data_IF_609418664782
#
_entry.id   IF_609418664782
#
_cell.length_a   1.000
_cell.length_b   1.000
_cell.length_c   1.000
_cell.angle_alpha   90.00
_cell.angle_beta   90.00
_cell.angle_gamma   90.00
#
_symmetry.space_group_name_H-M   'P 1'
#
loop_
_entity.id
_entity.type
_entity.pdbx_description
1 polymer ?
#
# COMPACT_ATOMS: atom_id res chain seq x y z
N UNK A 1 -22.95 -5.05 17.07
CA UNK A 1 -24.39 -4.28 16.86
C UNK A 1 -25.03 -3.12 18.09
N UNK A 2 -24.51 -3.78 19.27
CA UNK A 2 -25.10 -2.45 20.14
C UNK A 2 -24.20 -1.35 20.11
N UNK A 3 -22.87 -1.45 20.10
CA UNK A 3 -22.07 -0.04 20.64
C UNK A 3 -23.03 0.90 19.43
N UNK A 4 -23.03 0.53 18.16
CA UNK A 4 -23.24 1.44 17.06
C UNK A 4 -24.92 1.82 17.37
N UNK A 5 -25.71 1.05 17.80
CA UNK A 5 -27.01 1.57 18.05
C UNK A 5 -27.32 2.39 19.11
N UNK A 6 -26.59 2.63 20.15
CA UNK A 6 -26.34 3.24 20.86
C UNK A 6 -26.09 4.44 21.01
N UNK A 7 -25.09 4.61 19.85
CA UNK A 7 -24.18 6.16 19.66
C UNK A 7 -25.49 6.61 18.85
N UNK A 8 -26.32 6.28 18.48
CA UNK A 8 -27.36 7.01 16.83
C UNK A 8 -28.91 7.15 17.42
N UNK A 9 -28.85 6.71 18.94
CA UNK A 9 -30.43 7.55 19.47
C UNK A 9 -29.44 8.07 20.65
N UNK A 10 -30.68 9.03 20.94
CA UNK A 10 -30.66 9.94 22.59
C UNK A 10 -31.43 9.89 23.14
N UNK A 11 -31.66 9.55 24.24
CA UNK A 11 -33.03 9.91 25.07
C UNK A 11 -33.30 11.12 24.86
N UNK A 12 -34.55 11.53 25.12
CA UNK A 12 -35.40 12.52 25.01
C UNK A 12 -36.14 12.48 25.77
N UNK A 13 -36.54 13.66 26.66
CA UNK A 13 -37.83 13.80 27.36
C UNK A 13 -38.79 14.53 26.78
N UNK A 14 -38.24 14.90 25.43
CA UNK A 14 -39.47 16.12 24.77
C UNK A 14 -40.71 14.92 24.49
N UNK A 15 -42.07 15.41 24.46
CA UNK A 15 -42.90 14.99 23.96
C UNK A 15 -43.10 14.62 22.30
N UNK A 16 -43.16 13.46 22.12
CA UNK A 16 -42.83 13.42 20.62
C UNK A 16 -44.27 14.04 19.71
N UNK A 17 -43.43 14.49 18.54
CA UNK A 17 -44.79 15.58 17.82
C UNK A 17 -46.32 14.53 17.07
N UNK A 18 -45.84 13.13 17.39
CA UNK A 18 -47.39 12.36 17.14
C UNK A 18 -47.93 11.79 18.23
N UNK A 19 -47.69 12.27 19.58
CA UNK A 19 -48.71 11.99 20.55
C UNK A 19 -49.85 12.80 20.93
N UNK A 20 -50.97 12.09 20.62
CA UNK A 20 -52.09 12.67 20.94
C UNK A 20 -52.57 12.89 22.31
N UNK A 21 -53.43 14.27 22.72
CA UNK A 21 -53.43 14.93 23.80
C UNK A 21 -54.29 14.02 25.03
N UNK A 22 -54.40 12.95 24.60
CA UNK A 22 -55.74 11.95 25.22
C UNK A 22 -54.37 10.56 26.10
N UNK A 23 -53.20 10.66 25.96
CA UNK A 23 -52.27 9.96 27.21
C UNK A 23 -51.79 10.24 28.29
N UNK A 24 -52.92 10.60 29.43
CA UNK A 24 -53.35 10.84 30.43
C UNK A 24 -52.63 9.71 31.16
N UNK A 25 -51.42 9.40 31.00
CA UNK A 25 -50.13 8.33 31.68
C UNK A 25 -48.74 8.85 31.88
N UNK A 26 -48.48 9.65 33.07
CA UNK A 26 -47.55 10.40 33.72
C UNK A 26 -46.75 8.87 34.34
N UNK A 27 -46.34 9.03 33.44
CA UNK A 27 -44.79 7.85 33.45
C UNK A 27 -43.72 8.66 32.41
N UNK A 28 -42.89 9.36 32.77
CA UNK A 28 -41.89 9.38 32.41
C UNK A 28 -40.60 8.61 31.77
N UNK A 29 -41.59 9.16 30.02
CA UNK A 29 -41.57 8.69 29.13
C UNK A 29 -39.98 8.65 28.64
N UNK A 30 -38.89 8.21 29.07
CA UNK A 30 -37.50 8.03 28.49
C UNK A 30 -37.61 7.36 26.82
N UNK A 31 -38.11 8.51 25.80
CA UNK A 31 -38.33 7.89 24.96
C UNK A 31 -36.68 7.80 23.75
N UNK A 32 -36.33 7.10 23.40
CA UNK A 32 -35.13 7.25 22.42
C UNK A 32 -35.61 7.56 21.58
N UNK A 33 -35.50 8.49 21.15
CA UNK A 33 -34.86 9.44 19.77
C UNK A 33 -33.48 9.50 18.57
N UNK A 34 -34.08 9.51 17.59
CA UNK A 34 -33.05 9.50 16.64
C UNK A 34 -32.13 10.75 16.78
N UNK A 35 -30.43 10.32 16.93
CA UNK A 35 -29.90 11.90 16.96
C UNK A 35 -30.08 12.58 15.44
N UNK A 36 -29.30 13.64 15.44
CA UNK A 36 -29.58 14.20 14.24
C UNK A 36 -28.63 14.01 13.29
N UNK A 37 -28.83 13.70 11.82
CA UNK A 37 -27.97 13.30 10.95
C UNK A 37 -26.60 13.85 10.57
N UNK A 38 -26.43 15.20 11.03
CA UNK A 38 -24.98 15.38 11.37
C UNK A 38 -24.27 14.80 12.18
N UNK A 39 -24.69 14.59 13.40
CA UNK A 39 -24.55 13.59 14.67
C UNK A 39 -24.16 12.43 14.21
N UNK A 40 -25.06 11.67 13.44
CA UNK A 40 -24.86 10.13 12.79
C UNK A 40 -23.66 10.51 11.88
N UNK A 41 -23.47 11.32 10.81
CA UNK A 41 -22.74 11.42 10.03
C UNK A 41 -20.64 11.62 10.68
N UNK A 42 -21.21 12.42 11.43
CA UNK A 42 -19.63 12.59 12.76
C UNK A 42 -19.31 11.42 13.08
N UNK A 43 -20.06 10.68 13.76
CA UNK A 43 -19.77 9.38 14.37
C UNK A 43 -19.51 8.00 13.09
N UNK A 44 -20.14 7.95 12.33
CA UNK A 44 -19.49 7.14 10.89
C UNK A 44 -18.38 7.50 10.39
N UNK A 45 -18.25 8.61 9.78
CA UNK A 45 -17.09 9.28 9.99
C UNK A 45 -15.94 9.10 10.80
N UNK A 46 -15.58 8.96 12.30
CA UNK A 46 -14.85 9.03 13.01
C UNK A 46 -14.47 6.97 12.44
N UNK A 47 -15.35 6.42 12.44
CA UNK A 47 -15.16 4.96 11.98
C UNK A 47 -15.01 4.76 10.52
N UNK A 48 -14.96 5.87 9.66
CA UNK A 48 -14.93 5.04 8.37
C UNK A 48 -13.19 6.05 7.58
N UNK A 49 -13.18 7.15 7.95
CA UNK A 49 -11.78 7.72 7.59
C UNK A 49 -10.52 7.62 8.20
N UNK A 50 -10.44 6.49 9.69
CA UNK A 50 -9.18 5.65 9.85
C UNK A 50 -9.24 4.58 8.74
N UNK A 51 -10.36 4.60 8.46
CA UNK A 51 -9.90 3.07 7.44
C UNK A 51 -9.28 3.46 5.88
N UNK A 52 -9.90 4.33 5.65
CA UNK A 52 -9.66 5.41 4.14
C UNK A 52 -8.16 5.55 4.29
N UNK A 53 -7.26 6.15 5.55
CA UNK A 53 -6.30 6.78 5.20
C UNK A 53 -5.61 5.67 5.57
N UNK A 54 -5.87 4.62 6.38
CA UNK A 54 -4.99 2.56 6.63
C UNK A 54 -5.26 2.70 5.34
N UNK A 55 -5.90 2.08 4.13
CA UNK A 55 -5.94 2.18 3.11
C UNK A 55 -4.90 2.90 1.81
N UNK A 56 -5.05 4.07 2.09
CA UNK A 56 -4.40 4.68 1.49
C UNK A 56 -2.62 4.45 1.96
N UNK A 57 -2.06 4.67 3.07
CA UNK A 57 -0.81 4.13 3.43
C UNK A 57 -0.68 3.11 3.13
N UNK A 58 -1.26 1.80 2.94
CA UNK A 58 -1.08 0.27 2.66
C UNK A 58 -0.86 0.78 1.00
N UNK A 59 -1.93 1.19 -0.10
CA UNK A 59 -1.87 0.96 -1.46
C UNK A 59 -0.08 2.01 -1.59
N UNK A 60 0.12 3.52 -0.85
CA UNK A 60 1.33 3.68 -1.05
C UNK A 60 2.46 3.40 -1.02
N UNK A 61 2.40 2.59 0.75
CA UNK A 61 3.62 1.34 0.42
C UNK A 61 3.75 0.34 -0.70
N UNK A 62 2.17 -0.32 -1.15
CA UNK A 62 2.39 -0.92 -2.31
C UNK A 62 2.62 -1.08 -3.55
N UNK A 63 2.51 0.79 -3.70
CA UNK A 63 3.00 1.32 -5.11
C UNK A 63 4.48 0.90 -5.64
N UNK A 64 5.38 1.11 -4.56
CA UNK A 64 6.78 0.65 -4.93
C UNK A 64 6.66 -0.62 -5.18
N UNK A 65 6.33 -1.57 -4.99
CA UNK A 65 6.74 -3.05 -5.70
C UNK A 65 6.84 -2.94 -6.92
N UNK A 66 7.85 -3.79 -7.16
CA UNK A 66 7.73 -4.36 -8.64
C UNK A 66 7.36 -5.59 -8.94
N UNK A 67 5.94 -5.34 -9.80
CA UNK A 67 5.42 -6.92 -10.19
C UNK A 67 6.12 -7.35 -11.71
N UNK A 68 7.00 -6.81 -12.21
CA UNK A 68 7.27 -7.36 -13.47
C UNK A 68 8.63 -6.26 -14.14
N UNK A 69 9.60 -6.19 -14.45
CA UNK A 69 10.42 -5.51 -15.03
C UNK A 69 11.21 -6.18 -16.33
N UNK A 70 11.75 -5.23 -17.01
CA UNK A 70 12.73 -5.82 -18.32
C UNK A 70 13.28 -4.70 -18.99
N UNK A 71 14.54 -5.11 -19.72
CA UNK A 71 15.40 -4.33 -20.17
C UNK A 71 15.29 -4.11 -21.16
N UNK A 72 14.38 -3.18 -21.85
CA UNK A 72 14.31 -2.91 -23.15
C UNK A 72 15.20 -2.34 -23.70
N UNK A 73 15.80 -2.68 -25.10
CA UNK A 73 17.06 -2.08 -25.76
C UNK A 73 16.32 -1.35 -27.13
N UNK A 74 16.62 -0.29 -27.12
CA UNK A 74 15.75 0.11 -28.48
C UNK A 74 16.72 1.55 -29.03
N UNK A 75 17.41 1.38 -29.93
CA UNK A 75 17.74 2.00 -31.16
C UNK A 75 19.51 2.54 -30.19
N UNK A 76 19.55 1.34 -30.24
CA UNK A 76 21.03 1.78 -28.93
C UNK A 76 21.31 2.67 -27.86
N UNK A 77 20.09 3.16 -27.06
CA UNK A 77 19.50 3.15 -25.83
C UNK A 77 18.95 1.85 -24.82
N UNK A 78 19.73 1.25 -23.92
CA UNK A 78 18.84 0.41 -22.68
C UNK A 78 17.86 1.14 -22.07
N UNK A 79 16.85 1.07 -22.26
CA UNK A 79 15.91 1.18 -20.76
C UNK A 79 15.53 0.28 -19.64
N UNK A 80 14.90 0.66 -18.55
CA UNK A 80 14.49 -0.16 -17.68
C UNK A 80 13.16 0.15 -17.50
N UNK A 81 12.30 -1.14 -18.37
CA UNK A 81 10.95 -0.87 -18.07
C UNK A 81 10.17 -1.98 -16.26
N UNK A 82 9.75 -0.87 -15.87
CA UNK A 82 9.30 -1.14 -14.60
C UNK A 82 7.60 -1.54 -14.73
N UNK A 83 7.02 -2.34 -14.36
CA UNK A 83 5.53 -2.61 -14.08
C UNK A 83 5.72 -2.68 -12.25
N UNK A 84 4.79 -1.41 -11.94
CA UNK A 84 4.53 -1.84 -10.67
C UNK A 84 2.94 -2.33 -10.37
N UNK A 85 2.73 -2.33 -9.18
CA UNK A 85 0.96 -2.73 -8.55
C UNK A 85 0.16 -1.45 -8.80
N UNK A 86 0.90 0.33 -8.95
CA UNK A 86 0.22 1.12 -8.87
C UNK A 86 -0.21 1.25 -10.40
N UNK A 87 0.98 1.09 -11.02
CA UNK A 87 0.35 1.24 -12.71
C UNK A 87 -0.61 -0.41 -13.08
N UNK A 88 -0.72 -1.38 -12.60
CA UNK A 88 -1.04 -2.21 -13.07
C UNK A 88 -0.59 -2.98 -14.00
N UNK A 89 -1.44 -4.32 -14.32
CA UNK A 89 -0.52 -5.32 -15.01
C UNK A 89 -0.64 -4.73 -16.87
N UNK A 90 -0.75 -3.68 -17.42
CA UNK A 90 -0.99 -3.13 -19.21
C UNK A 90 0.11 -2.26 -18.98
N UNK A 91 0.68 -1.40 -17.74
CA UNK A 91 1.13 -0.03 -18.02
C UNK A 91 2.17 -0.27 -17.26
N UNK A 92 3.77 0.48 -17.45
CA UNK A 92 5.07 0.43 -16.42
C UNK A 92 5.57 2.03 -16.96
N UNK A 93 6.50 1.98 -15.87
CA UNK A 93 7.56 3.06 -16.57
C UNK A 93 8.23 2.69 -17.13
N UNK A 94 8.95 3.10 -18.66
CA UNK A 94 10.37 3.36 -18.39
C UNK A 94 11.33 4.24 -18.20
N UNK A 95 12.45 3.81 -18.03
CA UNK A 95 13.56 4.90 -17.57
C UNK A 95 14.95 4.24 -18.19
N UNK A 96 15.63 5.56 -18.09
CA UNK A 96 17.34 5.19 -18.77
C UNK A 96 17.84 3.80 -18.18
N UNK A 97 17.96 3.16 -18.65
CA UNK A 97 19.01 1.68 -17.65
C UNK A 97 20.71 2.55 -16.88
N UNK A 98 21.24 3.56 -17.40
CA UNK A 98 22.21 4.32 -17.25
C UNK A 98 21.84 4.94 -16.19
N UNK A 99 20.52 5.18 -15.86
CA UNK A 99 20.39 6.30 -14.47
C UNK A 99 19.93 4.89 -13.44
N UNK A 100 19.33 3.80 -13.62
CA UNK A 100 18.89 2.92 -12.93
C UNK A 100 19.96 1.75 -11.74
N UNK A 101 19.89 2.12 -10.56
CA UNK A 101 21.01 1.25 -9.80
C UNK A 101 20.06 0.68 -8.67
N UNK A 102 20.82 -0.62 -8.98
CA UNK A 102 20.67 -1.92 -7.70
C UNK A 102 21.34 -1.66 -5.96
N UNK A 103 20.37 -1.46 -5.72
CA UNK A 103 20.66 -1.09 -4.18
C UNK A 103 19.97 -2.52 -3.18
N UNK A 104 20.59 -2.98 -2.02
CA UNK A 104 20.40 -3.53 -1.09
C UNK A 104 18.82 -3.38 -1.08
N UNK A 105 17.89 -4.26 -1.03
CA UNK A 105 16.51 -4.67 -0.14
C UNK A 105 16.33 -4.36 1.19
N UNK A 106 15.49 -4.42 1.42
CA UNK A 106 15.46 -3.81 3.04
C UNK A 106 15.78 -5.41 4.30
N UNK A 107 15.37 -6.49 3.41
CA UNK A 107 15.50 -7.91 3.77
C UNK A 107 16.03 -8.48 2.51
N UNK A 108 17.15 -9.96 2.85
CA UNK A 108 18.07 -10.75 2.33
C UNK A 108 17.43 -10.84 0.98
N UNK A 109 15.64 -11.12 0.79
CA UNK A 109 14.94 -11.63 -0.30
C UNK A 109 14.33 -10.61 -0.75
N UNK A 110 15.20 -9.42 -1.09
CA UNK A 110 14.78 -8.18 -1.69
C UNK A 110 15.82 -7.06 -2.36
N UNK A 111 15.31 -7.33 -3.34
CA UNK A 111 16.14 -5.95 -4.02
C UNK A 111 15.32 -4.22 -4.22
N UNK A 112 16.50 -3.16 -3.96
CA UNK A 112 16.00 -1.74 -4.31
C UNK A 112 16.49 -1.39 -5.63
N UNK A 113 15.39 -0.63 -6.51
CA UNK A 113 15.63 -0.15 -7.59
C UNK A 113 15.85 1.55 -7.06
N UNK A 114 16.72 2.14 -7.77
CA UNK A 114 16.96 3.17 -7.90
C UNK A 114 17.06 4.32 -8.76
N UNK A 115 16.14 4.86 -9.24
CA UNK A 115 16.41 5.91 -10.43
C UNK A 115 16.74 7.57 -10.59
N UNK A 116 17.84 7.48 -10.68
CA UNK A 116 18.44 9.03 -10.58
C UNK A 116 17.71 10.33 -11.21
N UNK A 117 17.27 11.19 -10.14
CA UNK A 117 15.91 12.13 -10.72
C UNK A 117 14.60 11.49 -10.20
N UNK A 118 14.48 10.67 -9.86
CA UNK A 118 13.21 9.74 -9.35
C UNK A 118 13.31 9.82 -7.79
N UNK A 119 12.08 10.49 -7.12
CA UNK A 119 12.17 10.49 -5.51
C UNK A 119 11.73 8.96 -4.71
N UNK A 120 10.63 8.59 -5.85
CA UNK A 120 10.71 6.51 -5.60
C UNK A 120 11.56 5.78 -5.58
N UNK A 121 11.60 4.98 -4.47
CA UNK A 121 12.47 3.69 -4.58
C UNK A 121 11.66 2.27 -4.73
N UNK A 122 11.72 1.60 -5.47
CA UNK A 122 11.35 0.19 -6.10
C UNK A 122 12.16 -1.01 -5.21
N UNK A 123 10.82 -1.78 -5.11
CA UNK A 123 11.21 -2.96 -4.36
C UNK A 123 11.03 -4.29 -5.42
N UNK A 124 11.84 -5.13 -5.25
CA UNK A 124 11.40 -6.29 -5.78
C UNK A 124 11.86 -7.97 -4.58
N UNK A 125 10.54 -8.24 -5.06
CA UNK A 125 10.88 -9.27 -3.49
C UNK A 125 11.36 -10.38 -4.50
N UNK A 126 12.43 -11.80 -4.16
CA UNK A 126 12.46 -12.37 -4.41
C UNK A 126 11.70 -13.48 -3.73
N UNK A 127 11.13 -14.03 -4.22
CA UNK A 127 10.07 -15.54 -4.00
C UNK A 127 10.75 -17.08 -3.81
N UNK A 128 10.50 -17.32 -3.19
CA UNK A 128 10.81 -19.43 -3.68
C UNK A 128 10.48 -19.98 -4.65
N UNK A 129 9.46 -19.12 -5.30
CA UNK A 129 9.43 -19.59 -6.78
C UNK A 129 10.31 -18.70 -8.47
N UNK A 130 11.14 -18.23 -7.66
CA UNK A 130 12.21 -17.71 -8.76
C UNK A 130 11.92 -18.52 -9.99
N UNK A 131 12.24 -17.78 -11.27
CA UNK A 131 13.03 -19.33 -12.01
C UNK A 131 14.03 -17.98 -12.87
N UNK A 132 14.91 -18.94 -12.92
CA UNK A 132 16.37 -18.22 -13.65
C UNK A 132 16.34 -19.33 -15.27
N UNK A 133 16.43 -18.70 -16.41
CA UNK A 133 16.54 -19.52 -17.76
C UNK A 133 15.73 -20.84 -17.77
N UNK A 134 14.39 -20.78 -16.48
CA UNK A 134 13.76 -22.01 -16.92
C UNK A 134 13.59 -22.78 -15.79
N UNK A 135 14.64 -22.71 -14.62
CA UNK A 135 14.84 -23.32 -13.76
C UNK A 135 14.39 -22.63 -12.82
N UNK A 136 13.61 -23.68 -11.56
CA UNK A 136 13.35 -22.69 -10.24
C UNK A 136 14.74 -22.44 -9.81
N UNK A 137 14.94 -21.21 -8.78
CA UNK A 137 16.51 -20.89 -8.09
C UNK A 137 16.18 -20.53 -6.81
N UNK A 138 16.68 -20.78 -5.51
CA UNK A 138 16.76 -19.94 -4.56
C UNK A 138 16.79 -18.48 -4.54
N UNK A 139 15.60 -17.58 -3.65
CA UNK A 139 16.26 -16.34 -3.95
C UNK A 139 17.47 -15.90 -3.34
N UNK A 140 18.28 -16.47 -2.72
CA UNK A 140 19.72 -16.29 -2.54
C UNK A 140 20.69 -16.08 -3.78
N UNK A 141 20.51 -17.15 -4.34
CA UNK A 141 20.80 -17.45 -5.46
C UNK A 141 20.38 -16.74 -7.00
N UNK A 142 19.23 -16.22 -7.13
CA UNK A 142 18.60 -15.53 -7.58
C UNK A 142 18.90 -13.92 -7.58
N UNK A 143 19.62 -13.61 -6.49
CA UNK A 143 19.77 -12.27 -5.67
C UNK A 143 21.33 -12.75 -6.30
N UNK A 144 22.66 -13.44 -6.11
CA UNK A 144 23.40 -13.81 -6.68
C UNK A 144 23.74 -13.48 -8.47
N UNK A 145 22.93 -14.06 -8.86
CA UNK A 145 23.01 -13.95 -10.67
C UNK A 145 22.55 -12.14 -10.79
N UNK A 146 21.45 -12.10 -10.34
CA UNK A 146 21.22 -10.32 -10.18
C UNK A 146 21.89 -9.66 -10.25
N UNK A 147 22.64 -9.79 -9.35
CA UNK A 147 23.89 -8.59 -9.44
C UNK A 147 24.88 -9.35 -9.99
N UNK A 148 25.06 -10.14 -10.17
CA UNK A 148 26.39 -10.67 -11.27
C UNK A 148 26.03 -9.76 -12.43
N UNK A 149 25.14 -10.34 -13.28
CA UNK A 149 24.50 -9.85 -14.44
C UNK A 149 23.85 -7.98 -14.79
N UNK A 150 23.74 -7.24 -13.33
CA UNK A 150 23.22 -6.20 -13.94
C UNK A 150 24.48 -4.85 -13.90
N UNK A 151 25.71 -5.54 -13.85
CA UNK A 151 26.94 -4.16 -14.12
C UNK A 151 27.47 -3.49 -12.70
N UNK A 152 28.41 -4.45 -12.68
CA UNK A 152 29.20 -3.99 -10.99
C UNK A 152 28.89 -2.85 -10.52
N UNK A 153 28.91 -1.78 -11.68
CA UNK A 153 28.93 -0.23 -11.71
C UNK A 153 27.90 0.43 -11.13
N UNK A 154 26.37 -0.20 -11.36
CA UNK A 154 25.68 -0.09 -11.23
C UNK A 154 24.84 -0.79 -9.85
N UNK A 155 25.37 -1.86 -8.92
CA UNK A 155 25.24 -2.30 -8.19
C UNK A 155 26.16 -1.66 -6.93
N UNK A 156 25.20 -1.25 -5.87
CA UNK A 156 25.43 -0.99 -4.54
C UNK A 156 26.52 -1.22 -4.06
N UNK A 157 27.86 -1.17 -3.84
CA UNK A 157 29.42 -1.66 -3.01
C UNK A 157 29.02 -2.62 -1.75
N UNK A 158 27.73 -2.07 -1.33
CA UNK A 158 26.77 -3.02 0.11
C UNK A 158 26.34 -4.34 -0.35
N UNK A 159 25.98 -4.72 -1.70
CA UNK A 159 25.78 -5.87 -2.36
C UNK A 159 27.07 -6.30 -2.95
N UNK A 160 27.56 -6.22 -3.28
CA UNK A 160 28.78 -6.01 -4.28
C UNK A 160 29.79 -6.88 -2.86
N UNK A 161 29.88 -6.20 -1.61
CA UNK A 161 30.67 -6.69 -0.55
C UNK A 161 29.97 -6.73 0.53
N UNK A 162 29.49 -7.86 1.25
CA UNK A 162 28.00 -8.35 2.57
C UNK A 162 29.24 -7.83 3.47
N UNK A 163 30.59 -7.30 3.63
CA UNK A 163 31.47 -6.84 4.92
C UNK A 163 31.94 -5.35 4.94
N UNK A 164 30.86 -5.00 4.22
CA UNK A 164 30.88 -3.71 4.77
C UNK A 164 30.22 -2.98 5.34
N UNK A 165 29.37 -3.51 6.40
CA UNK A 165 28.82 -3.30 7.41
C UNK A 165 29.72 -3.03 8.51
N UNK A 166 30.19 -1.79 8.99
CA UNK A 166 30.60 -1.34 10.01
C UNK A 166 29.74 -0.12 10.78
#
# INVERSE_FOLDING_TARGET
MDLVWNNWTKISTEKPAYATDNDDDEKDHMHRVLRSTWERLSVAALVFMPGCVTTAVVMQMRSSYVLAFDILADHGQRNLFLQTIRMGPTKGLSVPFNKAYLLPGRIKTEFMIRVDGKPTRWYIPLDDNCFIDGKTVSPQEARATITSTWGSKRVSQEIANPFLKR
#
